data_IF_423095504194
#
_entry.id   IF_423095504194
#
_cell.length_a   1.000
_cell.length_b   1.000
_cell.length_c   1.000
_cell.angle_alpha   90.00
_cell.angle_beta   90.00
_cell.angle_gamma   90.00
#
_symmetry.space_group_name_H-M   'P 1'
#
loop_
_entity.id
_entity.type
_entity.pdbx_description
1 polymer ?
#
# COMPACT_ATOMS: atom_id res chain seq x y z
N UNK A 1 38.30 -39.69 26.79
CA UNK A 1 39.23 -39.29 25.59
C UNK A 1 38.14 -39.29 24.53
N UNK A 2 37.47 -40.04 24.10
CA UNK A 2 36.52 -39.56 23.17
C UNK A 2 35.46 -38.80 23.45
N UNK A 3 35.02 -38.79 24.46
CA UNK A 3 34.30 -37.85 25.68
C UNK A 3 34.38 -36.61 25.72
N UNK A 4 35.94 -36.28 25.82
CA UNK A 4 36.78 -35.17 25.99
C UNK A 4 36.90 -34.39 24.42
N UNK A 5 37.05 -35.54 23.38
CA UNK A 5 36.99 -34.78 21.81
C UNK A 5 36.14 -34.17 21.49
N UNK A 6 34.42 -35.17 21.90
CA UNK A 6 33.22 -34.53 21.69
C UNK A 6 33.15 -33.46 22.50
N UNK A 7 33.41 -33.31 23.66
CA UNK A 7 32.96 -32.20 24.31
C UNK A 7 33.66 -30.67 23.99
N UNK A 8 34.67 -30.99 23.76
CA UNK A 8 35.79 -30.21 22.54
C UNK A 8 35.05 -29.45 21.11
N UNK A 9 34.91 -30.47 20.55
CA UNK A 9 34.35 -30.60 19.13
C UNK A 9 32.53 -29.46 19.79
N UNK A 10 32.23 -29.93 20.46
CA UNK A 10 30.86 -29.11 20.95
C UNK A 10 31.11 -27.41 21.09
N UNK A 11 32.06 -27.41 21.94
CA UNK A 11 32.62 -26.02 22.72
C UNK A 11 33.08 -25.36 21.05
N UNK A 12 33.68 -25.71 20.59
CA UNK A 12 34.40 -24.82 19.22
C UNK A 12 33.17 -24.67 18.15
N UNK A 13 32.18 -25.58 18.22
CA UNK A 13 31.04 -25.30 17.28
C UNK A 13 29.66 -24.17 17.60
N UNK A 14 29.68 -24.15 19.24
CA UNK A 14 28.55 -23.34 19.64
C UNK A 14 29.85 -22.16 20.16
N UNK A 15 31.00 -21.93 19.70
CA UNK A 15 31.68 -21.22 20.22
C UNK A 15 31.57 -20.07 18.94
N UNK A 16 31.92 -20.78 17.61
CA UNK A 16 31.51 -20.34 16.43
C UNK A 16 30.59 -20.04 16.19
N UNK A 17 29.66 -20.17 16.54
CA UNK A 17 28.05 -19.97 16.05
C UNK A 17 27.49 -18.59 16.80
N UNK A 18 28.49 -18.72 17.86
CA UNK A 18 28.21 -17.34 18.80
C UNK A 18 28.90 -16.11 18.16
N UNK A 19 29.92 -16.08 17.34
CA UNK A 19 30.77 -15.38 16.89
C UNK A 19 30.35 -14.86 15.83
N UNK A 20 29.93 -15.81 14.71
CA UNK A 20 28.96 -15.34 13.58
C UNK A 20 27.44 -14.85 13.76
N UNK A 21 27.15 -15.01 15.09
CA UNK A 21 25.72 -14.53 15.22
C UNK A 21 25.85 -13.18 15.64
N UNK A 22 27.07 -12.60 16.62
CA UNK A 22 27.47 -11.14 16.79
C UNK A 22 27.92 -10.53 15.80
N UNK A 23 28.87 -11.31 14.64
CA UNK A 23 29.01 -10.66 13.70
C UNK A 23 28.11 -10.23 12.44
N UNK A 24 26.99 -10.80 12.60
CA UNK A 24 25.72 -10.65 11.95
C UNK A 24 24.87 -9.09 12.50
N UNK A 25 25.25 -8.96 13.84
CA UNK A 25 24.50 -8.19 14.46
C UNK A 25 24.59 -7.16 14.47
N UNK A 26 26.23 -6.80 14.56
CA UNK A 26 27.15 -5.87 14.29
C UNK A 26 26.67 -5.07 12.88
N UNK A 27 26.66 -6.19 11.85
CA UNK A 27 26.65 -5.84 10.44
C UNK A 27 24.91 -5.01 10.07
N UNK A 28 24.14 -5.80 11.01
CA UNK A 28 22.99 -5.68 10.98
C UNK A 28 22.34 -3.77 11.37
N UNK A 29 23.34 -3.50 12.71
CA UNK A 29 23.19 -2.35 12.74
C UNK A 29 24.21 -1.27 12.51
N UNK A 30 25.08 -1.35 11.69
CA UNK A 30 25.80 -0.65 10.96
C UNK A 30 25.10 -0.25 9.82
N UNK A 31 24.69 -1.66 8.96
CA UNK A 31 24.17 -0.93 8.47
C UNK A 31 22.64 -0.67 8.17
N UNK A 32 21.87 -0.71 9.21
CA UNK A 32 20.35 0.17 9.92
C UNK A 32 21.14 1.71 10.28
N UNK A 33 22.45 1.87 11.04
CA UNK A 33 22.34 3.13 10.79
C UNK A 33 22.72 4.09 10.18
N UNK A 34 23.38 2.99 8.71
CA UNK A 34 23.75 3.90 8.06
C UNK A 34 23.15 4.01 6.38
N UNK A 35 21.61 3.52 6.89
CA UNK A 35 20.57 3.87 5.92
C UNK A 35 20.48 5.13 5.66
N UNK A 36 20.37 5.87 4.63
CA UNK A 36 19.65 7.18 4.42
C UNK A 36 18.65 6.91 3.38
N UNK A 37 17.39 6.90 3.85
CA UNK A 37 16.85 7.15 2.78
C UNK A 37 16.93 7.81 1.36
N UNK A 38 16.85 7.54 0.23
CA UNK A 38 16.89 7.86 -1.01
C UNK A 38 16.05 9.20 -0.99
N UNK A 39 16.24 10.38 -0.65
CA UNK A 39 15.57 11.63 -0.37
C UNK A 39 15.67 11.91 -1.79
N UNK A 40 15.84 11.43 -3.23
CA UNK A 40 15.13 11.60 -4.82
C UNK A 40 14.08 11.10 -4.96
N UNK A 41 12.41 11.64 -4.24
CA UNK A 41 11.32 11.83 -5.09
C UNK A 41 11.16 12.22 -6.30
N UNK A 42 11.70 11.98 -7.68
CA UNK A 42 11.14 12.50 -8.33
C UNK A 42 9.82 12.33 -8.14
N UNK A 43 8.89 13.55 -8.37
CA UNK A 43 7.79 13.80 -8.41
C UNK A 43 6.77 12.68 -9.80
N UNK A 44 6.34 11.66 -9.21
CA UNK A 44 5.28 10.88 -10.21
C UNK A 44 4.12 11.27 -9.93
N UNK A 45 3.50 11.20 -11.47
CA UNK A 45 2.10 10.71 -11.78
C UNK A 45 1.56 9.24 -10.78
N UNK A 46 0.75 10.11 -9.84
CA UNK A 46 -0.17 8.95 -8.92
C UNK A 46 -1.59 8.43 -9.35
N UNK A 47 -2.09 7.52 -9.50
CA UNK A 47 -3.44 6.96 -9.57
C UNK A 47 -3.79 6.63 -8.25
N UNK A 48 -4.82 6.87 -7.49
CA UNK A 48 -5.55 6.66 -6.14
C UNK A 48 -6.35 5.43 -6.41
N UNK A 49 -6.14 4.42 -6.70
CA UNK A 49 -8.24 3.95 -6.81
C UNK A 49 -8.66 2.73 -5.59
N UNK A 50 -9.82 3.66 -5.48
CA UNK A 50 -10.68 3.21 -4.20
C UNK A 50 -12.15 2.21 -4.78
N UNK A 51 -12.15 1.35 -4.45
CA UNK A 51 -13.22 0.71 -4.62
C UNK A 51 -14.20 -0.01 -3.77
N UNK A 52 -15.61 0.74 -3.93
CA UNK A 52 -16.60 1.11 -2.92
C UNK A 52 -18.03 0.70 -3.21
N UNK A 53 -18.63 0.01 -2.22
CA UNK A 53 -19.53 -0.66 -2.07
C UNK A 53 -20.63 -0.18 -1.04
N UNK A 54 -21.73 0.85 -1.21
CA UNK A 54 -22.38 1.09 0.30
C UNK A 54 -21.16 1.74 0.92
N UNK A 55 -20.71 2.58 1.38
CA UNK A 55 -19.60 2.94 1.81
C UNK A 55 -19.90 4.54 1.87
N UNK A 56 -21.30 4.99 2.15
CA UNK A 56 -21.40 6.62 2.01
C UNK A 56 -21.07 6.68 3.23
N UNK A 57 -21.49 6.47 4.72
CA UNK A 57 -20.83 6.53 5.98
C UNK A 57 -19.10 7.26 6.05
N UNK A 58 -18.31 6.53 5.50
CA UNK A 58 -17.00 6.14 5.48
C UNK A 58 -16.33 7.63 4.35
N UNK A 59 -16.86 7.10 3.06
CA UNK A 59 -16.54 8.19 1.87
C UNK A 59 -16.03 9.56 2.42
N UNK A 60 -17.24 10.40 2.99
CA UNK A 60 -16.25 11.59 3.41
C UNK A 60 -15.30 11.91 3.83
N UNK A 61 -14.70 11.01 5.32
CA UNK A 61 -13.87 10.91 5.84
C UNK A 61 -12.28 10.52 5.45
N UNK A 62 -12.83 9.55 4.36
CA UNK A 62 -11.31 9.00 3.41
C UNK A 62 -11.20 9.84 2.33
N UNK A 63 -12.27 10.87 1.48
CA UNK A 63 -12.04 11.91 0.65
C UNK A 63 -11.56 13.24 0.60
N UNK A 64 -12.20 13.36 2.31
CA UNK A 64 -11.41 14.66 2.66
C UNK A 64 -9.75 14.29 3.25
N UNK A 65 -9.35 12.88 3.47
CA UNK A 65 -8.11 12.54 3.71
C UNK A 65 -7.26 12.41 2.52
N UNK A 66 -7.70 11.89 1.77
CA UNK A 66 -7.37 11.78 -0.05
C UNK A 66 -7.06 12.96 -0.62
N UNK A 67 -8.02 14.06 -0.40
CA UNK A 67 -7.31 15.44 -0.47
C UNK A 67 -6.92 16.34 -0.74
N UNK A 68 -6.54 16.17 1.08
CA UNK A 68 -5.67 16.77 1.68
C UNK A 68 -3.90 16.30 1.90
N UNK A 69 -4.00 15.06 0.85
CA UNK A 69 -2.79 14.76 0.79
C UNK A 69 -1.43 15.86 1.04
N UNK A 70 -0.50 15.84 1.59
CA UNK A 70 0.52 16.15 1.22
C UNK A 70 1.21 16.02 -0.31
N UNK A 71 1.01 15.99 -1.29
CA UNK A 71 1.43 15.38 -2.55
C UNK A 71 0.72 16.88 -3.28
N UNK A 72 1.66 16.96 -4.63
CA UNK A 72 1.72 17.96 -5.75
C UNK A 72 -0.35 17.80 -6.50
N UNK A 73 -1.10 18.58 -6.55
CA UNK A 73 -2.63 18.05 -6.82
C UNK A 73 -2.41 18.17 -8.42
N UNK A 74 -1.58 18.62 -9.14
CA UNK A 74 -1.74 18.12 -10.75
C UNK A 74 -1.31 16.92 -11.24
N UNK A 75 0.26 15.93 -9.99
CA UNK A 75 0.17 14.56 -10.26
C UNK A 75 -0.17 13.82 -9.21
N UNK A 76 -1.51 13.80 -9.01
CA UNK A 76 -1.83 12.70 -8.73
C UNK A 76 -3.76 13.19 -9.02
N UNK A 77 -4.31 11.36 -9.12
CA UNK A 77 -6.10 11.76 -9.41
C UNK A 77 -6.40 10.66 -8.26
N UNK A 78 -7.94 10.66 -8.11
CA UNK A 78 -8.30 10.29 -7.00
C UNK A 78 -9.48 9.25 -8.17
N UNK A 79 -9.74 7.42 -8.15
CA UNK A 79 -10.49 7.20 -8.65
C UNK A 79 -11.57 6.23 -7.91
N UNK A 80 -13.00 6.59 -7.93
CA UNK A 80 -13.51 5.62 -7.35
C UNK A 80 -14.10 5.20 -8.01
N UNK A 81 -14.42 3.52 -7.81
CA UNK A 81 -14.76 2.81 -8.31
C UNK A 81 -15.86 2.01 -7.84
N UNK A 82 -17.09 2.56 -7.97
CA UNK A 82 -18.79 2.17 -6.81
C UNK A 82 -18.79 0.70 -7.82
N UNK A 83 -18.67 -0.36 -6.80
CA UNK A 83 -19.87 -1.23 -7.55
C UNK A 83 -20.96 -1.75 -7.09
N UNK A 84 -21.69 -1.21 -8.16
CA UNK A 84 -23.13 -0.67 -7.77
C UNK A 84 -23.39 -0.35 -6.40
N UNK A 85 -23.30 0.66 -5.43
CA UNK A 85 -23.63 1.10 -4.66
C UNK A 85 -25.22 1.51 -4.79
N UNK A 86 -26.29 1.03 -3.80
CA UNK A 86 -27.32 1.52 -3.84
C UNK A 86 -27.85 2.58 -2.63
N UNK A 87 -26.75 3.14 -2.40
CA UNK A 87 -27.08 4.36 -1.05
C UNK A 87 -26.20 5.58 -1.46
N UNK A 88 -25.94 6.43 -0.49
CA UNK A 88 -25.68 7.88 -1.54
C UNK A 88 -24.38 8.13 -1.72
N UNK A 89 -23.82 6.79 -2.46
CA UNK A 89 -22.12 7.10 -2.67
C UNK A 89 -21.88 7.67 -3.51
N UNK A 90 -23.21 8.03 -4.39
CA UNK A 90 -22.77 8.85 -5.91
C UNK A 90 -22.80 10.21 -5.73
N UNK A 91 -23.65 10.09 -5.01
CA UNK A 91 -23.81 11.78 -4.48
C UNK A 91 -23.16 12.35 -3.81
N UNK A 92 -22.33 11.61 -2.61
CA UNK A 92 -21.39 12.06 -1.64
C UNK A 92 -19.84 12.27 -2.64
N UNK A 93 -19.69 11.29 -3.67
CA UNK A 93 -18.82 11.72 -4.21
C UNK A 93 -18.73 12.92 -5.24
N UNK A 94 -19.76 13.52 -5.66
CA UNK A 94 -20.33 14.12 -6.73
C UNK A 94 -20.39 15.84 -6.41
N UNK A 95 -20.13 15.72 -4.63
CA UNK A 95 -20.04 16.91 -3.47
C UNK A 95 -19.14 17.42 -3.65
N UNK A 96 -17.74 16.28 -3.58
CA UNK A 96 -16.04 16.45 -3.37
C UNK A 96 -15.72 16.19 -4.85
N UNK A 97 -15.97 16.51 -5.69
CA UNK A 97 -15.78 16.87 -7.42
C UNK A 97 -14.83 18.20 -7.50
N UNK A 98 -15.12 19.45 -7.21
CA UNK A 98 -14.66 20.55 -7.17
C UNK A 98 -13.77 20.96 -5.83
N UNK A 99 -12.87 19.76 -5.33
CA UNK A 99 -12.07 20.25 -3.92
C UNK A 99 -10.68 20.29 -4.92
N UNK A 100 -10.71 20.65 -6.02
CA UNK A 100 -8.97 20.97 -6.53
C UNK A 100 -7.96 20.31 -6.86
N UNK A 101 -8.42 18.76 -6.80
CA UNK A 101 -8.28 17.08 -7.52
C UNK A 101 -8.38 16.37 -8.10
N UNK A 102 -7.96 16.45 -9.42
CA UNK A 102 -8.59 15.38 -10.17
C UNK A 102 -9.13 14.11 -9.74
N UNK A 103 -10.54 13.81 -9.23
CA UNK A 103 -11.26 13.41 -9.11
C UNK A 103 -12.18 12.51 -10.24
N UNK A 104 -12.08 11.03 -9.83
CA UNK A 104 -13.25 10.56 -11.27
C UNK A 104 -14.05 9.23 -10.49
N UNK A 105 -15.16 9.80 -10.99
CA UNK A 105 -16.35 8.01 -10.23
C UNK A 105 -16.57 7.78 -11.52
N UNK A 106 -16.43 6.25 -11.17
CA UNK A 106 -16.65 5.12 -12.45
C UNK A 106 -17.98 4.19 -11.70
N UNK A 107 -19.01 4.43 -12.06
CA UNK A 107 -20.36 3.52 -11.66
C UNK A 107 -20.42 2.57 -12.42
N UNK A 108 -20.24 1.14 -11.84
CA UNK A 108 -20.00 -0.21 -12.63
C UNK A 108 -20.85 -1.22 -12.22
N UNK A 109 -21.77 -0.65 -13.67
CA UNK A 109 -23.89 -1.75 -13.53
C UNK A 109 -23.16 -2.93 -13.42
N UNK A 110 -23.90 -3.98 -12.49
CA UNK A 110 -23.75 -5.25 -12.72
C UNK A 110 -23.05 -6.35 -12.25
N UNK A 111 -23.16 -7.14 -11.58
CA UNK A 111 -22.17 -8.51 -11.17
C UNK A 111 -21.57 -9.37 -12.72
N UNK A 112 -20.20 -8.90 -12.51
CA UNK A 112 -19.60 -10.03 -13.80
C UNK A 112 -20.14 -11.44 -12.72
N UNK A 113 -20.60 -12.63 -13.65
CA UNK A 113 -20.91 -13.39 -12.65
C UNK A 113 -19.13 -14.84 -12.92
N UNK A 114 -18.39 -14.14 -13.79
CA UNK A 114 -16.85 -14.63 -13.82
C UNK A 114 -15.95 -14.02 -13.17
N UNK A 115 -16.08 -13.14 -12.59
CA UNK A 115 -15.05 -12.20 -11.78
C UNK A 115 -15.64 -11.84 -10.60
N UNK A 116 -14.85 -11.82 -9.45
CA UNK A 116 -15.17 -11.50 -7.97
C UNK A 116 -15.40 -9.69 -8.59
N UNK A 117 -16.41 -9.41 -7.89
CA UNK A 117 -17.01 -8.20 -8.38
C UNK A 117 -15.90 -6.87 -8.37
N UNK A 118 -15.30 -6.91 -6.57
CA UNK A 118 -14.04 -6.47 -6.80
C UNK A 118 -12.96 -6.30 -7.32
N UNK A 119 -13.06 -7.69 -8.28
CA UNK A 119 -11.54 -7.33 -9.05
C UNK A 119 -11.75 -6.94 -10.52
N UNK A 120 -13.48 -7.09 -10.60
CA UNK A 120 -14.03 -5.99 -12.03
C UNK A 120 -13.81 -4.79 -11.76
N UNK A 121 -14.39 -4.62 -10.74
CA UNK A 121 -13.88 -2.55 -10.33
C UNK A 121 -12.52 -2.35 -10.46
N UNK A 122 -11.80 -2.86 -9.45
CA UNK A 122 -10.10 -2.71 -9.66
C UNK A 122 -9.77 -2.22 -11.43
N UNK A 123 -9.76 -3.87 -12.25
CA UNK A 123 -9.99 -4.02 -13.36
C UNK A 123 -10.26 -2.50 -14.24
N UNK A 124 -11.56 -1.86 -13.91
CA UNK A 124 -12.00 -0.77 -14.76
C UNK A 124 -11.65 0.45 -14.39
N UNK A 125 -11.34 0.43 -12.99
CA UNK A 125 -10.56 1.53 -12.72
C UNK A 125 -8.89 1.89 -13.05
N UNK A 126 -8.31 0.57 -13.30
CA UNK A 126 -6.86 0.41 -13.37
C UNK A 126 -7.02 0.88 -15.28
N UNK A 127 -7.96 0.58 -15.76
CA UNK A 127 -8.06 1.47 -17.57
C UNK A 127 -7.95 2.43 -17.89
N UNK A 128 -9.00 2.96 -16.45
CA UNK A 128 -9.44 4.47 -16.59
C UNK A 128 -8.46 5.35 -16.08
N UNK A 129 -7.26 4.75 -15.24
CA UNK A 129 -5.79 5.76 -14.94
C UNK A 129 -5.63 6.34 -15.76
N UNK A 130 -4.67 7.59 -15.78
CA UNK A 130 -3.41 8.02 -16.72
C UNK A 130 -2.13 8.13 -16.13
#
# INVERSE_FOLDING_TARGET
MLRDILFVILCCLTGSGFVTYIVFCIRFWFGYKNYTPVKSFRKRTVSVIVVTRNEGRNLPTLLTALINQDYPRDLYEIIIADDASEDDTAELVARHMDLGVKLLYLSIPGRDKVHSPKKNALKQAIAASS
#
